data_IF_952734015360
#
_entry.id   IF_952734015360
#
_cell.length_a   1.000
_cell.length_b   1.000
_cell.length_c   1.000
_cell.angle_alpha   90.00
_cell.angle_beta   90.00
_cell.angle_gamma   90.00
#
_symmetry.space_group_name_H-M   'P 1'
#
loop_
_entity.id
_entity.type
_entity.pdbx_description
1 polymer ?
#
# COMPACT_ATOMS: atom_id res chain seq x y z
N UNK A 1 57.29 -6.48 -58.57
CA UNK A 1 57.47 -7.79 -58.32
C UNK A 1 56.88 -8.54 -57.35
N UNK A 2 55.80 -9.24 -57.85
CA UNK A 2 55.04 -10.50 -57.30
C UNK A 2 54.23 -10.06 -56.01
N UNK A 3 53.01 -10.45 -55.81
CA UNK A 3 52.10 -11.23 -55.84
C UNK A 3 52.02 -11.94 -54.60
N UNK A 4 51.04 -12.14 -53.46
CA UNK A 4 49.62 -13.09 -53.51
C UNK A 4 49.09 -12.69 -52.78
N UNK A 5 47.92 -12.05 -53.20
CA UNK A 5 46.55 -12.64 -52.30
C UNK A 5 46.23 -14.09 -52.65
N UNK A 6 45.86 -14.33 -51.13
CA UNK A 6 44.41 -15.31 -51.37
C UNK A 6 43.85 -15.51 -49.86
N UNK A 7 42.67 -16.47 -50.40
CA UNK A 7 41.12 -15.57 -50.26
C UNK A 7 40.59 -16.11 -48.52
N UNK A 8 39.34 -15.03 -48.20
CA UNK A 8 38.22 -15.48 -47.90
C UNK A 8 37.97 -16.52 -47.73
N UNK A 9 37.72 -17.65 -46.47
CA UNK A 9 36.76 -19.13 -46.46
C UNK A 9 36.07 -18.82 -45.29
N UNK A 10 34.92 -18.72 -45.33
CA UNK A 10 33.95 -19.00 -44.42
C UNK A 10 33.91 -19.92 -43.28
N UNK A 11 33.21 -19.20 -42.32
CA UNK A 11 32.98 -20.16 -41.01
C UNK A 11 31.52 -21.26 -41.12
N UNK A 12 31.79 -22.60 -40.56
CA UNK A 12 31.12 -23.81 -40.79
C UNK A 12 29.83 -23.59 -40.81
N UNK A 13 28.95 -23.82 -40.97
CA UNK A 13 27.64 -24.07 -40.85
C UNK A 13 26.86 -24.83 -39.59
N UNK A 14 25.98 -24.17 -39.12
CA UNK A 14 25.26 -24.80 -37.43
C UNK A 14 24.78 -26.42 -38.05
N UNK A 15 24.70 -26.92 -36.57
CA UNK A 15 24.44 -28.44 -36.63
C UNK A 15 23.16 -28.38 -37.03
N UNK A 16 22.46 -29.79 -37.86
CA UNK A 16 21.24 -29.90 -38.33
C UNK A 16 20.28 -30.57 -37.08
N UNK A 17 19.68 -29.81 -36.31
CA UNK A 17 18.30 -30.13 -35.32
C UNK A 17 17.31 -31.30 -36.03
N UNK A 18 17.18 -32.16 -35.96
CA UNK A 18 16.04 -33.06 -36.25
C UNK A 18 15.08 -32.77 -35.85
N UNK A 19 13.55 -32.40 -36.39
CA UNK A 19 12.53 -32.15 -35.78
C UNK A 19 11.84 -33.62 -34.55
N UNK A 20 12.32 -33.35 -33.13
CA UNK A 20 11.01 -34.06 -32.07
C UNK A 20 9.93 -33.47 -32.72
N UNK A 21 8.97 -34.71 -32.93
CA UNK A 21 7.54 -33.97 -32.97
C UNK A 21 7.03 -34.39 -31.40
N UNK A 22 5.91 -33.41 -30.70
CA UNK A 22 5.38 -33.53 -29.85
C UNK A 22 4.81 -34.70 -29.28
N UNK A 23 4.22 -35.46 -28.39
CA UNK A 23 3.31 -36.82 -28.55
C UNK A 23 1.97 -35.64 -28.29
N UNK A 24 1.24 -35.85 -29.23
CA UNK A 24 -0.46 -35.82 -28.96
C UNK A 24 -0.72 -36.21 -27.56
N UNK A 25 -1.48 -34.89 -26.89
CA UNK A 25 -2.14 -35.09 -25.82
C UNK A 25 -3.59 -35.85 -26.08
N UNK A 26 -4.11 -36.79 -25.26
CA UNK A 26 -5.15 -37.30 -25.75
C UNK A 26 -6.71 -36.31 -25.67
N UNK A 27 -7.85 -36.60 -26.53
CA UNK A 27 -8.86 -35.26 -26.35
C UNK A 27 -9.68 -35.34 -25.24
N UNK A 28 -10.06 -34.55 -24.86
CA UNK A 28 -10.95 -34.02 -23.76
C UNK A 28 -12.39 -34.54 -23.86
N UNK A 29 -12.83 -35.50 -22.95
CA UNK A 29 -13.85 -36.42 -23.37
C UNK A 29 -15.25 -35.31 -23.74
N UNK A 30 -16.40 -35.80 -24.47
CA UNK A 30 -17.55 -34.94 -25.10
C UNK A 30 -17.95 -33.93 -24.02
N UNK A 31 -18.46 -33.06 -24.19
CA UNK A 31 -19.11 -32.03 -23.82
C UNK A 31 -20.95 -32.71 -23.73
N UNK A 32 -21.67 -32.73 -22.53
CA UNK A 32 -23.21 -32.73 -22.33
C UNK A 32 -24.15 -31.66 -23.41
N UNK A 33 -24.84 -32.93 -23.78
CA UNK A 33 -25.93 -32.09 -25.32
C UNK A 33 -26.84 -30.78 -24.52
N UNK A 34 -26.65 -29.84 -25.42
CA UNK A 34 -27.40 -28.30 -24.80
C UNK A 34 -28.96 -28.12 -24.71
N UNK A 35 -30.09 -27.97 -23.81
CA UNK A 35 -30.95 -27.70 -23.12
C UNK A 35 -31.88 -26.90 -24.13
N UNK A 36 -32.66 -27.29 -24.86
CA UNK A 36 -33.60 -26.54 -26.14
C UNK A 36 -33.84 -25.55 -26.11
N UNK A 37 -34.04 -24.13 -26.80
CA UNK A 37 -33.92 -22.89 -26.54
C UNK A 37 -35.87 -22.42 -26.16
N UNK A 38 -36.04 -22.11 -25.63
CA UNK A 38 -37.60 -20.95 -25.81
C UNK A 38 -37.41 -19.87 -26.48
N UNK A 39 -38.50 -20.13 -27.52
CA UNK A 39 -38.36 -18.58 -28.33
C UNK A 39 -39.10 -17.44 -27.94
N UNK A 40 -38.59 -16.67 -27.83
CA UNK A 40 -39.79 -15.48 -27.18
C UNK A 40 -40.85 -15.22 -27.88
N UNK A 41 -42.21 -14.75 -27.45
CA UNK A 41 -42.98 -14.26 -28.10
C UNK A 41 -42.98 -12.81 -28.25
N UNK A 42 -44.24 -12.54 -29.46
CA UNK A 42 -43.94 -11.24 -29.60
C UNK A 42 -44.94 -10.03 -29.48
N UNK A 43 -44.42 -9.47 -28.68
CA UNK A 43 -45.93 -8.22 -28.49
C UNK A 43 -45.69 -7.28 -28.24
N UNK A 44 -46.53 -6.05 -29.25
CA UNK A 44 -46.46 -5.18 -29.18
C UNK A 44 -45.09 -3.83 -29.02
N UNK A 45 -44.95 -2.99 -29.93
CA UNK A 45 -44.13 -1.84 -29.63
C UNK A 45 -45.22 -0.30 -29.11
N UNK A 46 -44.75 -0.05 -28.31
CA UNK A 46 -45.22 1.58 -28.19
C UNK A 46 -43.89 2.19 -27.80
N UNK A 47 -43.09 3.34 -28.93
CA UNK A 47 -42.30 4.15 -28.89
C UNK A 47 -42.42 5.29 -28.17
N UNK A 48 -41.75 5.45 -27.03
CA UNK A 48 -41.45 6.23 -26.46
C UNK A 48 -39.58 6.97 -26.40
N UNK A 49 -39.68 7.99 -26.90
CA UNK A 49 -38.48 8.73 -27.60
C UNK A 49 -37.65 9.22 -26.12
N UNK A 50 -36.26 9.16 -25.74
CA UNK A 50 -35.66 9.64 -24.82
C UNK A 50 -35.18 11.26 -25.34
N UNK A 51 -35.29 11.94 -24.47
CA UNK A 51 -34.46 13.60 -24.91
C UNK A 51 -33.01 13.29 -24.68
N UNK A 52 -32.46 14.15 -26.04
CA UNK A 52 -30.96 14.32 -25.96
C UNK A 52 -30.68 15.30 -24.90
N UNK A 53 -29.37 14.08 -24.40
CA UNK A 53 -28.16 15.34 -24.11
C UNK A 53 -27.77 16.24 -24.62
N UNK A 54 -27.66 17.77 -24.43
CA UNK A 54 -26.73 18.37 -24.70
C UNK A 54 -25.78 18.48 -23.87
N UNK A 55 -24.09 19.08 -24.44
CA UNK A 55 -22.90 18.51 -23.53
C UNK A 55 -22.90 20.61 -22.90
N UNK A 56 -22.74 20.29 -21.59
CA UNK A 56 -22.82 21.51 -20.49
C UNK A 56 -21.53 22.15 -20.81
N UNK A 57 -21.44 23.69 -20.69
CA UNK A 57 -20.61 24.81 -20.92
C UNK A 57 -19.67 25.05 -19.34
N UNK A 58 -18.42 25.27 -19.61
CA UNK A 58 -17.84 25.11 -17.99
C UNK A 58 -18.13 26.68 -17.24
N UNK A 59 -18.19 26.55 -16.17
CA UNK A 59 -18.46 27.62 -15.42
C UNK A 59 -16.97 28.88 -15.46
N UNK A 60 -17.23 30.26 -15.69
CA UNK A 60 -16.34 31.31 -15.37
C UNK A 60 -15.68 31.47 -13.84
N UNK A 61 -14.71 31.39 -13.72
CA UNK A 61 -14.10 31.65 -12.77
C UNK A 61 -14.27 32.94 -12.32
N UNK A 62 -14.89 33.30 -11.01
CA UNK A 62 -14.62 34.92 -10.88
C UNK A 62 -13.68 34.85 -9.44
N UNK A 63 -12.81 35.68 -9.35
CA UNK A 63 -11.69 35.95 -8.06
C UNK A 63 -12.00 35.73 -6.80
N UNK A 64 -11.06 35.30 -6.32
CA UNK A 64 -11.35 34.72 -4.73
C UNK A 64 -11.31 35.86 -3.57
N UNK A 65 -12.45 35.93 -2.67
CA UNK A 65 -12.70 36.93 -1.40
C UNK A 65 -11.03 36.74 -0.62
N UNK A 66 -10.97 37.74 -0.19
CA UNK A 66 -9.98 38.24 0.44
C UNK A 66 -10.05 37.27 2.22
N UNK A 67 -8.88 36.72 2.78
CA UNK A 67 -8.39 36.12 3.79
C UNK A 67 -9.05 36.80 5.29
N UNK A 68 -9.95 35.91 6.27
CA UNK A 68 -10.34 36.78 7.50
C UNK A 68 -9.16 36.39 8.04
N UNK A 69 -8.78 37.02 9.46
CA UNK A 69 -7.87 37.35 10.37
C UNK A 69 -8.40 36.06 11.64
N UNK A 70 -7.01 35.59 12.17
CA UNK A 70 -6.97 34.29 13.29
C UNK A 70 -7.06 34.57 14.75
N UNK A 71 -8.10 34.04 14.87
CA UNK A 71 -8.30 34.06 16.32
C UNK A 71 -7.46 32.66 17.37
N UNK A 72 -6.82 33.56 18.40
CA UNK A 72 -6.58 32.55 19.53
C UNK A 72 -7.11 32.29 20.32
N UNK A 73 -7.43 30.78 20.88
CA UNK A 73 -7.40 30.38 22.28
C UNK A 73 -8.97 30.06 22.54
N UNK A 74 -8.62 28.60 22.98
CA UNK A 74 -9.26 27.85 24.04
C UNK A 74 -10.71 26.84 23.89
N UNK A 75 -10.65 26.00 24.16
CA UNK A 75 -11.78 25.20 24.99
C UNK A 75 -12.21 23.69 23.76
N UNK A 76 -11.85 22.61 24.36
CA UNK A 76 -12.71 21.44 24.05
C UNK A 76 -13.43 20.68 22.36
N UNK A 77 -12.71 19.71 22.01
CA UNK A 77 -13.53 18.24 21.90
C UNK A 77 -12.63 17.24 22.09
N UNK A 78 -12.56 16.35 22.05
CA UNK A 78 -12.24 15.05 21.75
C UNK A 78 -13.24 14.16 20.58
N UNK A 79 -13.05 13.43 19.66
CA UNK A 79 -13.40 12.99 18.48
C UNK A 79 -14.23 11.76 18.86
N UNK A 80 -15.43 11.58 18.69
CA UNK A 80 -15.96 10.61 18.82
C UNK A 80 -15.31 8.91 17.69
N UNK A 81 -15.89 7.88 18.74
CA UNK A 81 -15.61 6.43 18.31
C UNK A 81 -16.53 5.91 17.26
N UNK A 82 -16.15 5.55 16.26
CA UNK A 82 -16.95 5.08 14.92
C UNK A 82 -18.17 3.52 15.38
N UNK A 83 -18.72 3.46 15.11
CA UNK A 83 -20.28 2.18 15.70
C UNK A 83 -19.46 0.82 15.48
N UNK A 84 -19.50 -0.07 15.51
CA UNK A 84 -19.65 -1.58 15.72
C UNK A 84 -20.97 -2.47 15.13
N UNK A 85 -21.06 -2.68 13.93
CA UNK A 85 -21.92 -4.11 13.51
C UNK A 85 -21.99 -3.93 12.09
N UNK A 86 -21.62 -5.31 12.08
CA UNK A 86 -22.12 -5.82 10.63
C UNK A 86 -21.16 -7.02 10.03
N UNK A 87 -20.95 -7.82 10.22
CA UNK A 87 -20.45 -8.83 9.79
C UNK A 87 -20.93 -9.73 8.26
N UNK A 88 -20.85 -9.74 7.31
CA UNK A 88 -20.94 -10.28 6.21
C UNK A 88 -19.89 -10.64 4.80
N UNK A 89 -18.93 -11.62 4.98
CA UNK A 89 -18.61 -12.18 3.40
C UNK A 89 -17.58 -10.84 2.11
N UNK A 90 -16.63 -11.34 1.94
CA UNK A 90 -15.94 -12.27 1.50
C UNK A 90 -15.81 -12.19 0.17
N UNK A 91 -14.16 -11.68 -0.16
CA UNK A 91 -13.58 -11.69 -1.63
C UNK A 91 -13.98 -10.78 -3.02
N UNK A 92 -13.05 -9.30 -2.45
CA UNK A 92 -12.96 -8.55 -4.20
C UNK A 92 -12.45 -7.17 -3.53
N UNK A 93 -10.94 -7.77 -2.64
CA UNK A 93 -10.29 -6.44 -2.61
C UNK A 93 -8.87 -6.40 -2.35
N UNK A 94 -8.39 -7.34 -3.62
CA UNK A 94 -6.81 -7.54 -3.43
C UNK A 94 -5.96 -6.63 -4.87
N UNK A 95 -7.14 -6.14 -5.77
CA UNK A 95 -7.27 -5.67 -6.94
C UNK A 95 -6.07 -4.43 -7.02
N UNK A 96 -6.71 -3.31 -6.38
CA UNK A 96 -6.88 -1.87 -6.29
C UNK A 96 -6.04 -1.47 -5.48
N UNK A 97 -5.10 -2.08 -4.67
CA UNK A 97 -4.02 -1.40 -3.53
C UNK A 97 -2.34 -1.53 -4.66
N UNK A 98 -2.96 -2.15 -6.20
CA UNK A 98 -1.40 -2.37 -6.52
C UNK A 98 -0.92 -1.64 -7.28
N UNK A 99 -1.64 -0.54 -7.96
CA UNK A 99 -1.74 -0.01 -9.50
C UNK A 99 -1.02 1.44 -9.10
N UNK A 100 -0.17 1.53 -7.79
CA UNK A 100 0.22 3.38 -8.08
C UNK A 100 1.70 2.96 -7.81
N UNK A 101 2.07 1.74 -7.80
CA UNK A 101 3.70 1.76 -7.64
C UNK A 101 4.53 1.25 -9.31
N UNK A 102 3.94 1.97 -9.94
CA UNK A 102 4.54 1.15 -11.18
C UNK A 102 4.87 2.93 -12.58
N UNK A 103 5.65 3.66 -11.78
CA UNK A 103 6.03 4.84 -12.67
C UNK A 103 7.16 5.42 -11.57
N UNK A 104 7.92 4.96 -11.72
CA UNK A 104 9.38 5.93 -10.60
C UNK A 104 10.42 5.23 -10.60
N UNK A 105 11.66 4.50 -11.77
CA UNK A 105 12.48 4.04 -11.93
C UNK A 105 13.05 4.59 -13.10
N UNK A 106 13.38 5.55 -13.87
CA UNK A 106 14.32 6.03 -14.90
C UNK A 106 14.07 7.43 -14.64
N UNK A 107 15.33 8.09 -14.14
CA UNK A 107 16.29 9.47 -14.40
C UNK A 107 16.81 9.58 -12.96
N UNK A 108 17.87 8.97 -12.76
CA UNK A 108 19.10 9.62 -13.22
C UNK A 108 19.29 11.08 -12.57
N UNK A 109 20.14 11.34 -11.31
CA UNK A 109 20.71 12.70 -11.25
C UNK A 109 20.48 14.23 -11.09
N UNK A 110 19.57 14.57 -10.27
CA UNK A 110 19.42 15.94 -9.80
C UNK A 110 19.68 15.92 -8.80
N UNK A 111 20.82 16.87 -8.37
CA UNK A 111 21.88 17.87 -7.87
C UNK A 111 20.69 18.70 -7.10
N UNK A 112 20.16 18.95 -5.66
CA UNK A 112 18.94 19.08 -4.97
C UNK A 112 19.78 20.83 -4.80
N UNK A 113 19.13 21.31 -5.97
CA UNK A 113 19.13 22.97 -6.11
C UNK A 113 17.96 23.53 -5.62
N UNK A 114 17.43 23.90 -4.44
CA UNK A 114 16.74 24.65 -3.58
C UNK A 114 15.48 25.11 -4.17
N UNK A 115 14.17 24.95 -4.56
CA UNK A 115 13.28 25.84 -5.38
C UNK A 115 12.91 26.99 -4.59
N UNK A 116 14.06 28.28 -5.23
CA UNK A 116 13.63 29.61 -4.79
C UNK A 116 12.27 30.07 -5.58
N UNK A 117 11.19 29.53 -4.67
CA UNK A 117 9.94 29.70 -5.26
C UNK A 117 9.11 30.70 -4.16
N UNK A 118 9.69 31.90 -3.41
CA UNK A 118 9.53 32.65 -2.74
C UNK A 118 10.01 33.74 -3.38
N UNK A 119 10.32 34.20 -4.26
CA UNK A 119 10.44 35.73 -4.82
C UNK A 119 9.84 36.02 -5.86
N UNK A 120 7.89 36.09 -5.19
CA UNK A 120 7.41 37.21 -5.87
C UNK A 120 8.25 38.17 -6.62
N UNK A 121 8.09 39.43 -7.87
CA UNK A 121 8.55 40.57 -7.81
C UNK A 121 7.95 41.12 -6.88
N UNK A 122 8.56 41.29 -5.54
CA UNK A 122 8.79 42.23 -4.70
C UNK A 122 9.39 43.43 -5.40
N UNK A 123 8.42 44.50 -5.79
CA UNK A 123 8.80 45.63 -6.36
C UNK A 123 10.27 46.38 -5.71
N UNK A 124 11.35 46.17 -6.14
CA UNK A 124 12.78 46.48 -5.82
C UNK A 124 11.83 48.08 -5.85
N UNK A 125 11.73 48.95 -4.95
CA UNK A 125 11.72 50.41 -4.42
C UNK A 125 13.49 50.84 -5.30
N UNK A 126 13.39 51.13 -6.57
CA UNK A 126 14.14 51.85 -6.83
C UNK A 126 15.06 52.66 -5.39
N UNK A 127 15.60 52.00 -4.64
CA UNK A 127 16.14 53.16 -3.52
C UNK A 127 17.37 53.84 -4.46
N UNK A 128 17.07 55.19 -4.56
CA UNK A 128 17.58 55.72 -5.78
C UNK A 128 19.33 55.50 -5.76
N UNK A 129 19.67 55.06 -7.07
CA UNK A 129 21.22 55.46 -6.93
C UNK A 129 22.17 55.79 -5.97
N UNK A 130 22.63 54.66 -5.08
CA UNK A 130 23.58 55.98 -4.28
C UNK A 130 24.64 56.07 -5.08
N UNK A 131 24.51 57.50 -5.10
CA UNK A 131 25.60 58.25 -5.73
C UNK A 131 26.92 58.15 -4.88
N UNK A 132 27.61 57.64 -5.69
CA UNK A 132 28.95 57.51 -5.05
C UNK A 132 29.61 58.37 -4.66
N UNK A 133 29.06 59.79 -3.45
CA UNK A 133 29.60 60.44 -2.75
C UNK A 133 31.07 59.74 -2.11
N UNK A 134 31.84 60.61 -3.14
CA UNK A 134 33.18 60.53 -2.71
C UNK A 134 33.12 60.99 -1.14
N UNK A 135 33.51 60.75 -0.07
CA UNK A 135 33.18 60.90 1.48
C UNK A 135 33.56 62.71 1.82
N UNK A 136 33.54 63.40 1.25
CA UNK A 136 34.58 64.58 0.79
C UNK A 136 33.09 65.76 0.92
N UNK A 137 31.76 65.59 1.11
CA UNK A 137 31.23 67.23 1.18
C UNK A 137 31.13 67.39 1.97
N UNK A 138 32.39 67.68 3.24
CA UNK A 138 32.53 68.65 4.21
C UNK A 138 32.16 70.09 3.04
N UNK A 139 30.52 70.46 3.61
CA UNK A 139 30.36 72.12 2.79
C UNK A 139 31.40 72.92 3.69
N UNK A 140 32.51 72.77 3.12
CA UNK A 140 33.50 74.09 3.51
C UNK A 140 32.99 75.21 2.73
N UNK A 141 32.23 76.00 3.98
CA UNK A 141 32.36 77.35 3.51
C UNK A 141 33.04 78.16 3.94
N UNK A 142 33.57 78.85 2.81
CA UNK A 142 35.08 79.83 3.06
C UNK A 142 34.06 81.21 3.07
N UNK A 143 33.84 80.90 4.53
CA UNK A 143 33.39 82.57 4.94
C UNK A 143 34.23 83.85 4.54
N UNK A 144 35.45 84.08 4.08
CA UNK A 144 35.62 85.12 3.79
C UNK A 144 35.32 85.21 2.54
N UNK A 145 35.35 84.07 1.71
CA UNK A 145 34.87 84.21 0.33
C UNK A 145 33.33 84.83 0.34
N UNK A 146 33.00 84.27 1.13
CA UNK A 146 31.15 84.69 0.94
C UNK A 146 31.11 85.95 1.63
N UNK A 147 31.73 86.44 2.55
CA UNK A 147 32.05 88.10 3.24
C UNK A 147 32.11 89.04 2.14
N UNK A 148 32.86 88.65 0.98
CA UNK A 148 33.46 89.55 0.50
C UNK A 148 32.49 89.49 -0.81
N UNK A 149 31.72 88.66 -1.35
CA UNK A 149 30.56 88.15 -1.84
C UNK A 149 29.63 89.39 -1.92
N UNK A 150 29.36 89.44 -0.43
CA UNK A 150 27.86 90.08 0.00
C UNK A 150 28.59 91.81 -0.03
N UNK A 151 30.17 91.85 0.61
CA UNK A 151 30.20 93.61 0.71
C UNK A 151 30.68 94.00 -1.04
N UNK A 152 30.87 92.75 -2.07
CA UNK A 152 30.82 93.13 -3.76
C UNK A 152 29.26 93.91 -4.19
N UNK A 153 28.45 93.58 -3.39
CA UNK A 153 26.97 93.46 -3.69
C UNK A 153 26.00 94.72 -3.13
N UNK A 154 27.01 95.25 -2.22
CA UNK A 154 26.75 96.57 -1.53
C UNK A 154 26.10 96.37 0.24
N UNK A 155 26.47 95.08 0.53
CA UNK A 155 25.91 94.54 1.65
C UNK A 155 27.35 95.43 3.09
N UNK A 156 26.82 96.26 3.86
CA UNK A 156 28.09 96.50 4.81
C UNK A 156 28.53 95.50 5.41
N UNK A 157 29.92 95.20 6.14
CA UNK A 157 30.99 94.75 6.32
C UNK A 157 29.93 93.98 7.37
N UNK A 158 30.01 94.44 8.59
CA UNK A 158 29.50 94.21 9.74
C UNK A 158 27.71 93.31 9.39
N UNK A 159 26.69 93.43 8.10
CA UNK A 159 26.11 92.50 7.97
C UNK A 159 26.46 91.23 7.27
N UNK A 160 27.39 91.79 6.53
CA UNK A 160 27.91 90.33 5.63
C UNK A 160 28.29 89.62 6.89
N UNK A 161 29.13 89.96 7.46
CA UNK A 161 29.40 88.68 8.53
C UNK A 161 28.94 88.54 9.35
N UNK A 162 27.43 88.98 10.31
CA UNK A 162 25.95 88.60 10.82
C UNK A 162 25.28 87.23 9.77
N UNK A 163 25.49 87.55 8.61
CA UNK A 163 24.63 86.53 7.61
C UNK A 163 25.32 85.67 7.11
N UNK A 164 26.65 85.70 7.38
CA UNK A 164 27.46 84.66 7.01
C UNK A 164 28.06 83.59 8.18
N UNK A 165 27.70 84.63 9.20
CA UNK A 165 27.97 83.66 10.93
C UNK A 165 26.64 82.82 10.92
N UNK A 166 25.22 83.68 10.48
CA UNK A 166 23.69 82.89 10.90
C UNK A 166 23.95 81.36 9.72
N UNK A 167 24.56 81.94 8.06
CA UNK A 167 24.46 80.47 7.32
C UNK A 167 25.24 79.58 7.98
N UNK A 168 26.95 79.97 8.54
CA UNK A 168 27.65 78.54 8.93
C UNK A 168 26.55 78.06 10.17
N UNK A 169 26.12 78.26 10.83
CA UNK A 169 25.26 78.09 12.17
C UNK A 169 24.22 76.68 11.49
N UNK A 170 23.34 77.03 10.77
CA UNK A 170 22.21 76.70 10.05
C UNK A 170 23.13 75.75 9.82
N UNK A 171 24.18 75.42 8.49
CA UNK A 171 24.82 74.49 7.97
C UNK A 171 25.82 73.45 8.79
N UNK A 172 26.48 73.99 9.99
CA UNK A 172 26.43 72.84 10.94
C UNK A 172 25.51 72.09 11.93
N UNK A 173 24.48 72.79 12.19
CA UNK A 173 23.30 71.85 12.93
C UNK A 173 22.74 70.80 11.68
N UNK A 174 22.28 71.81 10.39
CA UNK A 174 22.27 70.85 9.17
C UNK A 174 23.06 69.42 9.22
N UNK A 175 24.58 69.81 9.08
CA UNK A 175 25.40 68.56 8.72
C UNK A 175 24.90 67.66 10.00
N UNK A 176 25.23 68.39 11.28
CA UNK A 176 25.21 67.07 12.29
C UNK A 176 24.18 66.53 12.56
N UNK A 177 22.58 67.03 12.30
CA UNK A 177 21.81 66.37 12.20
C UNK A 177 20.99 64.80 10.90
N UNK A 178 21.93 65.67 9.53
CA UNK A 178 22.06 64.68 8.67
C UNK A 178 23.04 63.52 9.45
N UNK A 179 23.95 64.12 10.02
CA UNK A 179 25.18 62.71 9.96
C UNK A 179 24.30 61.93 10.82
N UNK A 180 23.82 61.98 11.89
CA UNK A 180 23.11 61.53 12.77
C UNK A 180 22.57 60.39 11.94
N UNK A 181 21.84 60.12 10.53
CA UNK A 181 20.45 59.49 9.95
C UNK A 181 21.72 58.46 9.36
N UNK A 182 22.83 59.05 9.26
CA UNK A 182 23.91 58.18 8.67
C UNK A 182 24.33 56.87 9.67
N UNK A 183 24.54 56.05 8.96
CA UNK A 183 25.48 54.63 9.45
C UNK A 183 27.06 54.67 8.36
N UNK A 184 27.93 54.86 9.27
CA UNK A 184 29.50 54.75 8.68
C UNK A 184 29.40 54.14 7.81
N UNK A 185 30.43 53.40 7.05
CA UNK A 185 30.76 52.38 6.41
C UNK A 185 31.46 50.91 6.85
N UNK A 186 32.22 51.40 8.29
CA UNK A 186 32.82 50.48 9.01
C UNK A 186 31.85 49.81 9.82
N UNK A 187 30.12 50.79 10.72
CA UNK A 187 29.64 49.79 10.81
C UNK A 187 28.41 49.05 10.41
N UNK A 188 28.56 49.21 9.11
CA UNK A 188 27.51 48.83 8.50
C UNK A 188 28.27 47.52 7.69
N UNK A 189 29.26 47.56 7.65
CA UNK A 189 30.34 46.83 7.01
C UNK A 189 30.13 44.99 8.24
N UNK A 190 30.49 46.00 9.54
CA UNK A 190 30.65 44.69 10.76
C UNK A 190 29.09 44.02 10.83
N UNK A 191 27.93 45.19 10.71
CA UNK A 191 26.91 45.03 10.19
C UNK A 191 26.18 43.71 9.12
N UNK A 192 26.90 43.64 8.12
CA UNK A 192 26.51 42.89 7.13
C UNK A 192 27.58 41.22 7.68
N UNK A 193 28.68 41.58 8.00
CA UNK A 193 29.89 40.36 8.78
C UNK A 193 28.85 39.77 9.89
N UNK A 194 28.36 40.14 10.96
CA UNK A 194 27.59 39.58 11.59
C UNK A 194 26.21 39.07 11.21
N UNK A 195 25.80 39.83 10.42
CA UNK A 195 24.61 38.72 9.38
C UNK A 195 24.77 37.44 9.21
N UNK A 196 25.65 37.77 8.19
CA UNK A 196 26.56 36.89 7.37
C UNK A 196 27.16 35.28 8.29
N UNK A 197 27.33 35.62 9.19
CA UNK A 197 27.86 35.15 10.61
C UNK A 197 27.08 33.94 10.93
N UNK A 198 25.61 34.95 11.09
CA UNK A 198 24.57 34.37 11.86
C UNK A 198 23.79 34.02 10.86
N UNK A 199 23.75 34.17 9.60
CA UNK A 199 22.78 32.97 8.47
C UNK A 199 24.13 31.83 8.30
N UNK A 200 25.16 31.63 8.45
CA UNK A 200 26.16 30.46 7.93
C UNK A 200 25.65 29.34 9.17
N UNK A 201 25.82 30.15 10.60
CA UNK A 201 25.06 29.54 11.96
C UNK A 201 24.13 28.85 11.49
N UNK A 202 23.15 29.26 11.34
CA UNK A 202 21.79 28.95 11.16
C UNK A 202 21.83 28.21 10.05
N UNK A 203 22.43 27.86 8.86
CA UNK A 203 22.53 26.89 7.91
C UNK A 203 23.12 25.49 8.60
N UNK A 204 24.20 26.11 9.00
CA UNK A 204 24.83 24.90 9.35
C UNK A 204 23.94 23.96 10.64
N UNK A 205 23.35 24.78 11.37
CA UNK A 205 22.29 24.11 12.36
C UNK A 205 21.15 23.45 11.27
N UNK A 206 20.21 24.17 10.44
CA UNK A 206 19.19 22.93 10.07
C UNK A 206 20.00 22.28 8.85
N UNK A 207 21.14 22.04 8.49
CA UNK A 207 21.80 21.22 7.72
C UNK A 207 22.32 19.59 8.47
N UNK A 208 22.78 20.25 10.10
CA UNK A 208 22.01 19.19 11.08
C UNK A 208 22.18 18.75 11.46
N UNK A 209 20.80 19.47 11.59
CA UNK A 209 19.56 18.77 12.08
C UNK A 209 18.85 17.90 11.27
N UNK A 210 19.16 18.15 10.06
CA UNK A 210 17.98 17.21 9.20
C UNK A 210 19.04 16.13 8.83
N UNK A 211 20.09 16.47 9.09
CA UNK A 211 20.80 15.12 8.89
C UNK A 211 20.69 14.15 10.02
N UNK A 212 20.72 14.97 10.87
CA UNK A 212 20.60 14.00 12.22
C UNK A 212 18.94 13.63 12.19
N UNK A 213 18.09 14.15 12.03
CA UNK A 213 16.41 13.58 11.66
C UNK A 213 16.66 12.49 10.78
N UNK A 214 17.05 12.59 9.55
CA UNK A 214 16.87 11.78 8.67
C UNK A 214 17.69 10.32 8.34
N UNK A 215 19.00 10.44 9.52
CA UNK A 215 19.90 9.13 10.06
C UNK A 215 18.74 8.65 11.09
N UNK A 216 18.08 9.57 11.70
CA UNK A 216 17.46 8.58 12.93
C UNK A 216 15.98 7.75 12.43
N UNK A 217 15.32 8.55 11.46
CA UNK A 217 14.21 8.51 10.96
C UNK A 217 14.57 6.84 9.58
N UNK A 218 15.47 7.03 9.22
CA UNK A 218 16.12 6.24 8.41
C UNK A 218 16.80 4.63 8.99
N UNK A 219 17.21 5.00 10.74
CA UNK A 219 17.68 3.74 11.24
C UNK A 219 16.11 3.04 11.89
N UNK A 220 15.48 4.29 12.11
CA UNK A 220 13.86 3.33 12.96
C UNK A 220 13.04 2.67 11.67
N UNK A 221 13.40 3.33 10.77
CA UNK A 221 12.66 2.21 9.27
C UNK A 221 13.27 1.34 8.94
N UNK A 222 14.79 0.84 8.83
CA UNK A 222 15.37 -0.13 8.98
C UNK A 222 15.06 -0.59 10.27
N UNK A 223 15.24 -0.67 11.59
CA UNK A 223 14.72 -1.69 12.60
C UNK A 223 13.33 -2.06 12.32
N UNK A 224 12.38 -0.68 12.23
CA UNK A 224 10.96 -1.91 12.16
C UNK A 224 10.39 -2.57 10.86
N UNK A 225 11.06 -2.42 9.59
CA UNK A 225 11.39 -3.33 8.36
C UNK A 225 11.90 -5.13 9.08
N UNK A 226 13.30 -4.49 9.76
CA UNK A 226 13.61 -5.61 10.50
C UNK A 226 12.29 -6.83 11.70
N UNK A 227 12.20 -6.27 11.97
CA UNK A 227 11.26 -6.17 13.47
C UNK A 227 9.84 -7.52 12.78
N UNK A 228 9.59 -6.58 11.56
CA UNK A 228 8.46 -6.86 10.67
C UNK A 228 8.98 -8.46 9.63
N UNK A 229 10.33 -8.24 9.16
CA UNK A 229 11.13 -9.53 8.74
C UNK A 229 10.90 -10.61 9.54
N UNK A 230 11.11 -10.24 11.01
CA UNK A 230 11.28 -11.46 12.17
C UNK A 230 10.02 -11.94 12.60
N UNK A 231 8.76 -11.41 12.95
CA UNK A 231 7.44 -11.08 12.92
C UNK A 231 6.99 -12.24 11.44
N UNK A 232 7.31 -12.20 10.43
CA UNK A 232 6.91 -12.71 9.53
C UNK A 232 7.26 -14.18 9.32
N UNK A 233 8.42 -14.39 9.48
CA UNK A 233 9.41 -15.48 9.63
C UNK A 233 8.41 -16.18 10.94
N UNK A 234 8.62 -15.95 11.63
CA UNK A 234 7.96 -16.69 13.30
C UNK A 234 6.44 -16.91 12.96
N UNK A 235 5.78 -16.27 12.49
CA UNK A 235 4.51 -16.75 12.17
C UNK A 235 3.87 -17.64 11.15
N UNK A 236 4.90 -17.67 10.54
CA UNK A 236 5.42 -18.67 8.82
C UNK A 236 5.50 -19.72 9.53
N UNK A 237 6.62 -20.07 10.51
CA UNK A 237 6.77 -21.03 10.92
C UNK A 237 5.92 -21.95 12.02
N UNK A 238 5.33 -21.14 13.21
CA UNK A 238 4.06 -21.49 14.09
C UNK A 238 2.97 -21.86 12.88
N UNK A 239 2.62 -21.63 11.55
CA UNK A 239 1.58 -21.62 10.57
C UNK A 239 2.23 -23.08 10.44
N UNK A 240 3.33 -23.50 10.26
CA UNK A 240 3.64 -24.90 9.15
C UNK A 240 3.76 -25.27 10.36
N UNK A 241 4.01 -25.58 11.57
CA UNK A 241 4.07 -26.41 12.28
C UNK A 241 2.59 -26.74 13.31
N UNK A 242 1.94 -25.80 13.02
CA UNK A 242 0.54 -26.27 13.78
C UNK A 242 -0.20 -26.73 12.70
N UNK A 243 0.03 -26.76 11.16
CA UNK A 243 -0.63 -27.33 10.12
C UNK A 243 -0.08 -28.63 9.89
N UNK A 244 0.98 -29.00 10.07
CA UNK A 244 2.27 -30.60 10.07
C UNK A 244 1.55 -30.46 11.77
N UNK A 245 1.35 -30.57 12.58
CA UNK A 245 0.50 -31.64 13.90
C UNK A 245 -0.96 -31.32 13.79
N UNK A 246 -1.41 -30.53 12.98
CA UNK A 246 -3.06 -30.64 12.98
C UNK A 246 -2.86 -32.46 11.72
N UNK A 247 -2.27 -32.27 10.62
CA UNK A 247 -2.35 -33.28 9.39
C UNK A 247 -1.70 -34.44 10.05
N UNK A 248 -0.93 -34.75 11.36
CA UNK A 248 -0.20 -35.28 11.30
C UNK A 248 -1.30 -36.19 12.83
N UNK A 249 -2.68 -35.31 13.98
CA UNK A 249 -3.10 -35.85 14.74
C UNK A 249 -4.65 -36.32 13.83
N UNK A 250 -4.74 -35.68 12.50
CA UNK A 250 -6.12 -36.17 11.61
C UNK A 250 -5.36 -37.37 11.08
N UNK A 251 -4.26 -37.74 10.84
CA UNK A 251 -3.70 -38.93 10.54
C UNK A 251 -3.63 -40.21 11.28
N UNK A 252 -3.48 -39.57 12.18
CA UNK A 252 -3.45 -40.63 13.47
C UNK A 252 -4.68 -41.06 14.05
N UNK A 253 -5.83 -40.22 13.74
CA UNK A 253 -6.93 -40.71 13.97
C UNK A 253 -7.84 -41.16 13.43
N UNK A 254 -7.31 -40.92 12.00
CA UNK A 254 -7.68 -41.85 10.50
C UNK A 254 -7.33 -43.51 10.60
N UNK A 255 -5.82 -43.72 11.56
CA UNK A 255 -5.22 -44.68 11.52
C UNK A 255 -6.20 -45.42 12.81
N UNK A 256 -6.21 -45.00 13.94
CA UNK A 256 -7.40 -45.55 14.95
C UNK A 256 -9.14 -45.68 14.49
N UNK A 257 -9.32 -45.05 13.68
CA UNK A 257 -11.14 -45.50 13.14
C UNK A 257 -11.05 -46.73 12.23
N UNK A 258 -9.42 -46.68 11.86
CA UNK A 258 -9.61 -47.94 10.78
C UNK A 258 -9.54 -49.19 11.36
N UNK A 259 -8.33 -49.15 12.54
CA UNK A 259 -8.29 -50.33 13.15
C UNK A 259 -9.40 -50.33 13.73
N UNK A 260 -9.92 -49.68 14.35
CA UNK A 260 -11.51 -50.05 15.27
C UNK A 260 -12.69 -50.42 14.32
N UNK A 261 -12.79 -49.95 12.84
CA UNK A 261 -13.47 -50.74 12.00
C UNK A 261 -12.66 -51.65 11.41
N UNK A 262 -11.60 -52.50 11.49
CA UNK A 262 -11.49 -53.67 11.12
C UNK A 262 -11.62 -54.64 12.36
N UNK A 263 -11.34 -54.38 13.96
CA UNK A 263 -11.93 -55.50 14.71
C UNK A 263 -13.35 -55.28 14.87
N UNK A 264 -13.84 -54.43 14.69
CA UNK A 264 -15.05 -54.46 14.43
C UNK A 264 -15.88 -55.02 13.40
N UNK A 265 -15.25 -55.43 12.53
CA UNK A 265 -15.83 -56.16 10.97
C UNK A 265 -14.83 -57.86 11.19
N UNK A 266 -14.31 -57.62 12.07
CA UNK A 266 -13.50 -59.13 12.62
C UNK A 266 -14.41 -59.26 13.02
N UNK A 267 -15.15 -58.52 14.93
CA UNK A 267 -15.90 -59.45 15.25
C UNK A 267 -17.36 -59.56 14.95
N UNK A 268 -18.23 -59.09 14.06
CA UNK A 268 -19.21 -58.95 13.22
C UNK A 268 -19.15 -60.43 12.19
N UNK A 269 -17.99 -60.60 11.80
CA UNK A 269 -17.28 -62.03 10.92
C UNK A 269 -17.46 -63.22 12.36
N UNK A 270 -16.76 -62.74 13.25
CA UNK A 270 -16.45 -63.93 14.10
C UNK A 270 -18.51 -64.57 14.60
N UNK A 271 -19.35 -63.18 14.86
CA UNK A 271 -20.31 -63.79 15.07
C UNK A 271 -21.38 -64.20 14.05
N UNK A 272 -21.12 -63.55 12.89
CA UNK A 272 -21.70 -64.16 11.76
C UNK A 272 -21.35 -65.70 11.48
N UNK A 273 -19.72 -66.36 11.53
CA UNK A 273 -19.43 -67.49 11.60
C UNK A 273 -20.09 -68.51 12.79
N UNK A 274 -20.32 -67.84 13.43
CA UNK A 274 -21.14 -68.71 15.03
C UNK A 274 -22.49 -68.32 14.50
N UNK A 275 -23.44 -67.46 14.14
CA UNK A 275 -24.49 -67.80 13.90
C UNK A 275 -25.08 -68.55 12.82
N UNK A 276 -24.53 -69.14 12.28
CA UNK A 276 -23.71 -69.86 10.84
C UNK A 276 -23.96 -71.32 11.41
N UNK A 277 -23.02 -71.46 12.29
CA UNK A 277 -22.51 -72.74 12.81
C UNK A 277 -23.98 -73.08 13.90
N UNK A 278 -24.71 -72.70 13.97
CA UNK A 278 -26.01 -72.61 15.27
C UNK A 278 -27.05 -72.85 13.98
N UNK A 279 -27.33 -72.26 13.04
CA UNK A 279 -28.45 -72.40 12.05
C UNK A 279 -28.10 -73.77 11.61
N UNK A 280 -26.62 -74.40 11.39
CA UNK A 280 -26.58 -75.45 10.64
C UNK A 280 -26.70 -76.69 11.68
N UNK A 281 -26.44 -76.31 12.89
CA UNK A 281 -26.87 -77.13 14.40
C UNK A 281 -28.27 -77.47 13.94
N UNK A 282 -29.11 -76.43 14.56
CA UNK A 282 -30.34 -76.29 14.61
C UNK A 282 -31.39 -76.89 13.41
N UNK A 283 -30.41 -76.74 11.93
CA UNK A 283 -31.49 -77.84 11.10
C UNK A 283 -31.04 -79.18 11.10
N UNK A 284 -29.64 -79.49 11.50
CA UNK A 284 -29.38 -81.16 11.99
C UNK A 284 -30.61 -81.50 13.10
N UNK A 285 -30.67 -80.74 14.13
CA UNK A 285 -31.35 -81.35 15.24
C UNK A 285 -33.36 -81.49 14.58
N UNK A 286 -33.25 -80.11 13.96
CA UNK A 286 -34.85 -80.34 13.17
C UNK A 286 -34.95 -81.60 12.60
N UNK A 287 -33.84 -81.72 11.57
CA UNK A 287 -34.38 -83.15 10.53
C UNK A 287 -33.98 -83.77 11.31
N UNK A 288 -33.37 -84.38 12.39
CA UNK A 288 -33.07 -85.82 13.61
C UNK A 288 -34.60 -85.85 13.85
N UNK A 289 -35.24 -84.89 14.73
CA UNK A 289 -36.43 -85.09 14.91
C UNK A 289 -37.07 -85.12 14.48
N UNK A 290 -37.64 -84.82 12.96
CA UNK A 290 -38.38 -85.04 12.12
C UNK A 290 -38.65 -86.32 11.98
N UNK A 291 -37.72 -86.91 10.93
CA UNK A 291 -37.26 -88.71 11.55
C UNK A 291 -37.95 -89.29 12.96
N UNK A 292 -37.63 -89.07 13.78
CA UNK A 292 -37.82 -89.24 14.99
C UNK A 292 -39.66 -89.80 14.89
N UNK A 293 -40.41 -87.98 14.80
CA UNK A 293 -41.49 -88.26 14.56
C UNK A 293 -42.13 -89.10 13.24
N UNK A 294 -41.58 -89.13 11.84
CA UNK A 294 -41.75 -90.25 11.46
C UNK A 294 -41.74 -91.61 11.77
N UNK A 295 -40.64 -91.93 12.26
CA UNK A 295 -40.59 -93.20 13.24
C UNK A 295 -41.64 -93.35 14.36
N UNK A 296 -42.26 -92.69 14.82
CA UNK A 296 -43.28 -92.48 15.46
C UNK A 296 -44.67 -92.80 15.36
N UNK A 297 -45.14 -92.43 14.06
CA UNK A 297 -45.99 -92.15 13.56
C UNK A 297 -46.72 -93.50 12.50
N UNK A 298 -45.23 -94.31 11.96
CA UNK A 298 -45.41 -95.53 11.41
C UNK A 298 -45.36 -96.65 12.60
N UNK A 299 -44.85 -96.42 13.32
CA UNK A 299 -45.05 -97.65 15.47
C UNK A 299 -46.60 -97.22 15.19
N UNK A 300 -47.28 -96.49 15.52
CA UNK A 300 -48.84 -96.05 15.95
C UNK A 300 -49.47 -96.74 15.16
N UNK A 301 -49.23 -96.50 13.67
CA UNK A 301 -50.14 -96.60 12.57
C UNK A 301 -50.11 -98.25 12.26
N UNK A 302 -49.17 -99.13 12.82
CA UNK A 302 -48.31 -100.81 12.62
C UNK A 302 -49.44 -100.86 14.40
N UNK A 303 -49.51 -100.77 15.15
CA UNK A 303 -50.00 -100.83 16.44
C UNK A 303 -51.26 -100.64 16.48
N UNK A 304 -52.10 -99.65 15.61
CA UNK A 304 -52.93 -99.78 15.66
C UNK A 304 -53.76 -100.73 14.49
N UNK A 305 -53.38 -101.11 13.42
CA UNK A 305 -53.75 -101.96 12.43
C UNK A 305 -53.41 -103.40 13.03
N UNK A 306 -52.32 -104.12 13.59
CA UNK A 306 -52.16 -104.77 14.41
C UNK A 306 -53.27 -104.99 15.55
N UNK A 307 -53.42 -104.63 16.38
CA UNK A 307 -54.96 -104.15 17.55
C UNK A 307 -55.95 -104.34 16.79
N UNK A 308 -56.35 -103.83 15.98
CA UNK A 308 -57.75 -103.86 14.89
C UNK A 308 -57.78 -105.17 14.47
N UNK A 309 -56.56 -105.59 13.54
CA UNK A 309 -56.66 -107.41 13.17
C UNK A 309 -57.01 -108.26 14.41
N UNK A 310 -56.66 -108.22 15.57
CA UNK A 310 -56.74 -108.99 16.33
C UNK A 310 -58.08 -109.13 16.74
N UNK A 311 -58.68 -107.79 16.92
CA UNK A 311 -59.80 -107.71 17.50
C UNK A 311 -60.86 -108.48 16.47
N UNK A 312 -60.46 -107.79 15.20
CA UNK A 312 -61.60 -108.77 14.15
C UNK A 312 -60.98 -110.49 13.72
N UNK A 313 -59.87 -110.76 14.41
CA UNK A 313 -59.88 -112.18 14.34
C UNK A 313 -60.57 -112.65 15.67
N UNK A 314 -61.00 -112.15 17.05
CA UNK A 314 -61.87 -112.41 17.95
C UNK A 314 -63.52 -112.33 17.66
N UNK A 315 -63.50 -111.42 16.54
CA UNK A 315 -65.49 -110.82 16.43
C UNK A 315 -65.64 -111.83 15.16
N UNK A 316 -65.41 -112.34 14.54
CA UNK A 316 -65.52 -113.22 13.35
C UNK A 316 -65.12 -114.73 13.43
#
# INVERSE_FOLDING_TARGET
>A
LLLHASPSSRPPPPPTVSPTFPKLAPPPPPTPPRPPSLKPSRAARIRHRPPAYSPARPPRTDPAPRSPPSPSASSAHAPPSPPVDASRGGEEMAAAAAAACRRGLFLHNHHHQWPTRWAGPAAARSISQLVKTNGRRAFLVDTLALVRKLESQGVPTKQAEAITSAITEVLNDSLESISESFVSKAEMQKSEMLQEANISKFKSQVQSSQENHFSLLQRETEKLRGDIDKMRSELKYEIDKVTAGQRLDLNLERGRIRDELAKQNEETTDLTTKLDKEIHSLKAQLEAAKYDVIKYCIGTIVSISAVGLAVLRIVM
#
